data_IF_344842414312
#
_entry.id   IF_344842414312
#
_cell.length_a   1.000
_cell.length_b   1.000
_cell.length_c   1.000
_cell.angle_alpha   90.00
_cell.angle_beta   90.00
_cell.angle_gamma   90.00
#
_symmetry.space_group_name_H-M   'P 1'
#
loop_
_entity.id
_entity.type
_entity.pdbx_description
1 polymer ?
#
# COMPACT_ATOMS: atom_id res chain seq x y z
N UNK A 1 -26.34 1.47 -22.05
CA UNK A 1 -26.35 2.38 -21.28
C UNK A 1 -25.79 1.08 -19.89
N UNK A 2 -24.88 1.28 -19.89
CA UNK A 2 -23.93 0.56 -18.36
C UNK A 2 -24.46 1.59 -17.16
N UNK A 3 -25.09 0.99 -16.01
CA UNK A 3 -25.25 1.38 -15.41
C UNK A 3 -24.19 1.49 -14.15
N UNK A 4 -23.85 2.66 -13.44
CA UNK A 4 -22.83 3.07 -13.27
C UNK A 4 -22.12 1.37 -11.85
N UNK A 5 -21.26 0.77 -11.77
CA UNK A 5 -21.43 -0.38 -11.49
C UNK A 5 -20.83 0.50 -9.62
N UNK A 6 -22.16 -0.04 -8.79
CA UNK A 6 -21.52 0.48 -7.81
C UNK A 6 -20.97 -0.73 -6.88
N UNK A 7 -19.76 -0.31 -5.90
CA UNK A 7 -19.06 -0.97 -5.15
C UNK A 7 -20.03 -1.71 -4.23
N UNK A 8 -20.16 -2.95 -4.08
CA UNK A 8 -20.98 -3.61 -3.41
C UNK A 8 -20.02 -4.17 -1.61
N UNK A 9 -18.98 -4.66 -1.96
CA UNK A 9 -18.09 -4.66 -0.60
C UNK A 9 -16.59 -4.26 -1.35
N UNK A 10 -15.67 -3.41 0.10
CA UNK A 10 -14.57 -3.23 0.00
C UNK A 10 -13.80 -4.26 0.73
N UNK A 11 -12.44 -5.02 0.32
CA UNK A 11 -11.80 -5.73 0.78
C UNK A 11 -10.30 -5.28 1.16
N UNK A 12 -10.05 -4.99 2.52
CA UNK A 12 -8.18 -4.31 3.19
C UNK A 12 -7.90 -5.60 3.15
N UNK A 13 -6.84 -5.78 2.30
CA UNK A 13 -5.72 -6.98 2.84
C UNK A 13 -4.61 -6.12 2.85
N UNK A 14 -4.41 -6.98 3.98
CA UNK A 14 -2.88 -6.13 4.63
C UNK A 14 -1.69 -7.55 5.28
N UNK A 15 -0.35 -7.73 4.52
CA UNK A 15 0.51 -8.52 4.56
C UNK A 15 1.21 -8.13 5.92
N UNK A 16 1.24 -9.37 7.05
CA UNK A 16 1.86 -8.71 8.11
C UNK A 16 2.59 -9.99 8.42
N UNK A 17 3.96 -9.50 8.82
CA UNK A 17 5.21 -10.67 9.29
C UNK A 17 5.85 -10.33 10.43
N UNK A 18 5.47 -10.92 11.78
CA UNK A 18 5.77 -10.60 13.19
C UNK A 18 5.65 -9.03 13.30
N UNK A 19 4.10 -8.32 13.48
CA UNK A 19 4.25 -6.89 13.20
C UNK A 19 2.70 -6.67 14.31
N UNK A 20 3.21 -7.63 15.65
CA UNK A 20 2.08 -7.46 17.08
C UNK A 20 3.03 -5.72 17.38
N UNK A 21 3.42 -5.20 17.85
CA UNK A 21 3.98 -4.11 17.52
C UNK A 21 2.98 -3.07 17.07
N UNK A 22 2.83 -2.91 15.76
CA UNK A 22 2.27 -1.64 14.82
C UNK A 22 0.87 -2.12 14.20
N UNK A 23 0.54 -3.55 14.24
CA UNK A 23 -0.64 -3.61 13.37
C UNK A 23 -1.75 -3.20 14.22
N UNK A 24 -1.34 -2.97 15.93
CA UNK A 24 -3.04 -2.21 16.26
C UNK A 24 -3.67 -1.15 15.93
N UNK A 25 -2.47 -0.24 15.69
CA UNK A 25 -2.69 0.68 14.82
C UNK A 25 -3.41 0.72 13.61
N UNK A 26 -2.86 0.47 12.38
CA UNK A 26 -2.96 -0.14 11.19
C UNK A 26 -4.23 -0.80 11.60
N UNK A 27 -5.07 -1.03 12.50
CA UNK A 27 -6.12 -2.37 12.41
C UNK A 27 -7.35 -1.03 12.61
N UNK A 28 -7.31 -0.50 14.14
CA UNK A 28 -7.50 0.76 13.92
C UNK A 28 -7.94 1.73 13.10
N UNK A 29 -7.27 2.06 12.71
CA UNK A 29 -6.86 3.49 11.49
C UNK A 29 -8.01 2.48 10.26
N UNK A 30 -7.66 1.16 9.57
CA UNK A 30 -9.09 0.75 8.94
C UNK A 30 -10.09 0.79 9.15
N UNK A 31 -10.33 0.00 10.69
CA UNK A 31 -11.90 0.22 11.73
C UNK A 31 -12.09 1.74 11.46
N UNK A 32 -11.48 2.64 11.69
CA UNK A 32 -11.87 3.79 11.49
C UNK A 32 -12.81 4.46 10.50
N UNK A 33 -11.72 4.13 9.15
CA UNK A 33 -12.16 4.26 7.67
C UNK A 33 -13.39 3.42 7.43
N UNK A 34 -13.33 2.32 7.82
CA UNK A 34 -14.38 1.74 7.75
C UNK A 34 -16.13 2.12 8.05
N UNK A 35 -16.01 2.77 8.79
CA UNK A 35 -17.13 3.77 9.51
C UNK A 35 -17.23 5.25 8.89
N UNK A 36 -16.66 5.96 7.90
CA UNK A 36 -17.01 6.84 7.41
C UNK A 36 -18.00 6.66 6.84
N UNK A 37 -18.77 8.04 6.92
CA UNK A 37 -19.82 8.07 6.68
C UNK A 37 -20.42 8.01 5.50
N UNK A 38 -19.84 8.25 4.19
CA UNK A 38 -19.62 8.49 2.85
C UNK A 38 -19.75 6.36 2.21
N UNK A 39 -18.97 5.60 3.47
CA UNK A 39 -19.33 3.96 2.82
C UNK A 39 -20.61 3.62 2.85
N UNK A 40 -21.49 4.44 4.39
CA UNK A 40 -22.51 4.00 3.98
C UNK A 40 -22.84 2.14 4.08
N UNK A 41 -23.94 1.64 4.04
CA UNK A 41 -23.92 0.38 4.03
C UNK A 41 -22.99 -0.87 3.13
N UNK A 42 -22.12 -0.16 2.62
CA UNK A 42 -20.90 -1.16 1.94
C UNK A 42 -20.25 -1.94 2.84
N UNK A 43 -20.26 -3.30 2.76
CA UNK A 43 -19.42 -4.44 3.61
C UNK A 43 -18.14 -4.02 3.21
N UNK A 44 -17.01 -3.91 4.28
CA UNK A 44 -16.05 -3.94 4.23
C UNK A 44 -15.10 -5.19 5.00
N UNK A 45 -14.58 -5.38 4.59
CA UNK A 45 -13.73 -6.42 5.16
C UNK A 45 -12.19 -6.70 5.32
N UNK A 46 -11.53 -6.65 6.33
CA UNK A 46 -10.26 -6.45 6.93
C UNK A 46 -9.40 -7.71 6.34
N UNK A 47 -8.70 -8.31 5.68
CA UNK A 47 -8.25 -9.42 5.49
C UNK A 47 -6.30 -9.14 6.24
N UNK A 48 -6.02 -9.41 7.51
CA UNK A 48 -4.75 -10.29 7.87
C UNK A 48 -4.08 -11.57 6.95
N UNK A 49 -3.18 -10.70 6.62
CA UNK A 49 -2.23 -12.19 6.07
C UNK A 49 -1.14 -12.69 6.82
N UNK A 50 -0.90 -13.57 7.87
CA UNK A 50 0.15 -13.71 8.84
C UNK A 50 1.21 -14.90 8.30
N UNK A 51 2.17 -13.87 7.12
CA UNK A 51 2.98 -14.56 6.36
C UNK A 51 4.20 -15.41 7.65
N UNK A 52 4.43 -16.15 8.44
CA UNK A 52 5.31 -17.03 8.47
C UNK A 52 5.58 -15.84 10.29
N UNK A 53 4.62 -15.80 10.62
CA UNK A 53 4.33 -15.10 12.53
C UNK A 53 4.41 -15.92 13.30
N UNK A 54 5.35 -15.49 14.55
CA UNK A 54 5.98 -16.67 15.51
C UNK A 54 5.34 -15.51 16.95
N UNK A 55 4.92 -14.46 16.58
CA UNK A 55 4.28 -13.28 17.93
C UNK A 55 3.19 -13.43 18.03
N UNK A 56 2.38 -12.29 18.60
CA UNK A 56 0.52 -12.36 18.41
C UNK A 56 0.28 -11.37 17.41
N UNK A 57 0.92 -11.67 16.10
CA UNK A 57 0.27 -10.68 15.18
C UNK A 57 -1.18 -11.51 14.94
N UNK A 58 -1.37 -13.20 14.54
CA UNK A 58 -2.93 -13.47 14.08
C UNK A 58 -3.75 -13.32 15.14
N UNK A 59 -3.36 -13.68 16.80
CA UNK A 59 -4.35 -13.17 17.74
C UNK A 59 -4.77 -12.10 17.77
N UNK A 60 -4.07 -10.74 17.63
CA UNK A 60 -4.14 -9.05 17.61
C UNK A 60 -5.26 -9.02 16.28
N UNK A 61 -5.08 -10.19 15.48
CA UNK A 61 -5.88 -9.66 14.08
C UNK A 61 -7.26 -10.22 14.36
N UNK A 62 -7.29 -11.47 14.85
CA UNK A 62 -8.59 -11.36 15.10
C UNK A 62 -9.47 -11.31 16.30
N UNK A 63 -8.61 -10.41 17.08
CA UNK A 63 -9.42 -9.66 17.83
C UNK A 63 -10.02 -8.36 17.61
N UNK A 64 -9.48 -8.02 16.73
CA UNK A 64 -9.50 -7.17 15.77
C UNK A 64 -11.02 -7.40 14.84
N UNK A 65 -11.13 -8.44 14.91
CA UNK A 65 -12.59 -8.88 13.75
C UNK A 65 -12.06 -9.13 12.61
N UNK A 66 -10.73 -8.76 12.44
CA UNK A 66 -9.92 -9.24 11.00
C UNK A 66 -10.17 -10.83 10.64
N UNK A 67 -10.28 -11.04 9.38
CA UNK A 67 -10.23 -12.47 8.53
C UNK A 67 -8.73 -12.74 8.69
N UNK A 68 -8.03 -13.80 9.40
CA UNK A 68 -6.68 -14.31 9.61
C UNK A 68 -6.32 -15.47 8.45
N UNK A 69 -5.43 -15.35 7.75
CA UNK A 69 -5.01 -16.30 6.45
C UNK A 69 -3.71 -16.54 7.17
N UNK A 70 -3.71 -17.62 7.46
CA UNK A 70 -2.41 -18.13 8.00
C UNK A 70 -1.22 -18.56 7.00
N UNK A 71 -0.30 -17.99 6.46
CA UNK A 71 0.42 -18.44 5.65
C UNK A 71 1.76 -18.93 5.80
N UNK A 72 3.09 -19.43 5.13
CA UNK A 72 4.43 -19.58 5.13
C UNK A 72 5.11 -19.09 3.79
N UNK A 73 4.94 -17.93 3.39
CA UNK A 73 5.57 -17.62 1.73
C UNK A 73 6.69 -17.01 2.16
N UNK A 74 6.72 -16.19 3.09
CA UNK A 74 7.59 -15.11 2.97
C UNK A 74 8.24 -14.29 1.83
N UNK A 75 7.14 -14.01 2.01
CA UNK A 75 7.13 -13.21 0.35
C UNK A 75 5.46 -12.05 0.28
N UNK A 76 6.01 -10.65 0.14
CA UNK A 76 4.98 -10.06 0.47
C UNK A 76 3.82 -10.06 -0.90
N UNK A 77 4.27 -10.54 -2.01
CA UNK A 77 3.43 -10.42 -3.24
C UNK A 77 2.53 -11.68 -2.92
N UNK A 78 3.38 -12.81 -2.66
CA UNK A 78 2.35 -14.41 -2.68
C UNK A 78 1.18 -14.08 -1.26
N UNK A 79 1.51 -13.19 0.07
CA UNK A 79 0.63 -13.04 0.91
C UNK A 79 -0.54 -12.07 0.29
N UNK A 80 0.10 -10.90 -0.49
CA UNK A 80 -1.03 -10.08 -0.65
C UNK A 80 -2.03 -10.87 -1.92
N UNK A 81 -1.89 -11.77 -2.59
CA UNK A 81 -2.15 -12.46 -3.81
C UNK A 81 -3.19 -13.23 -2.66
N UNK A 82 -2.57 -13.81 -1.55
CA UNK A 82 -3.58 -15.01 -0.32
C UNK A 82 -4.58 -14.43 -0.08
N UNK A 83 -4.61 -13.43 0.55
CA UNK A 83 -5.55 -12.39 1.16
C UNK A 83 -6.55 -11.85 0.47
N UNK A 84 -6.23 -11.54 -0.89
CA UNK A 84 -7.23 -11.11 -2.34
C UNK A 84 -7.96 -12.47 -2.22
N UNK A 85 -7.19 -13.49 -2.63
CA UNK A 85 -8.34 -14.87 -2.89
C UNK A 85 -9.12 -15.01 -1.58
N UNK A 86 -8.80 -14.65 -0.73
CA UNK A 86 -9.38 -14.90 0.38
C UNK A 86 -10.75 -14.33 1.20
N UNK A 87 -10.81 -12.88 0.50
CA UNK A 87 -11.34 -11.58 0.38
C UNK A 87 -12.58 -12.14 -0.62
N UNK A 88 -12.05 -12.55 -1.57
CA UNK A 88 -13.49 -12.94 -2.49
C UNK A 88 -13.82 -14.12 -2.50
N UNK A 89 -13.59 -15.04 -2.18
CA UNK A 89 -13.86 -16.14 -1.63
C UNK A 89 -14.60 -15.78 -0.53
N UNK A 90 -14.92 -14.97 0.38
CA UNK A 90 -15.29 -14.81 1.89
C UNK A 90 -17.25 -13.54 1.41
N UNK A 91 -16.52 -12.48 0.51
CA UNK A 91 -17.29 -11.49 -0.35
C UNK A 91 -18.58 -11.95 -1.10
N UNK A 92 -18.06 -12.93 -1.96
CA UNK A 92 -18.27 -13.54 -2.90
C UNK A 92 -18.49 -12.63 -3.86
N UNK A 93 -17.43 -13.22 -4.94
CA UNK A 93 -17.03 -12.26 -6.38
C UNK A 93 -18.00 -11.94 -7.13
N UNK A 94 -19.15 -11.03 -8.02
CA UNK A 94 -19.36 -10.71 -8.77
C UNK A 94 -18.60 -9.81 -9.79
N UNK A 95 -17.65 -9.89 -10.58
CA UNK A 95 -16.63 -9.49 -11.28
C UNK A 95 -17.05 -8.12 -11.34
N UNK A 96 -15.89 -7.21 -10.70
CA UNK A 96 -15.94 -5.55 -10.31
C UNK A 96 -17.17 -5.15 -9.59
N UNK A 97 -17.98 -6.37 -8.62
CA UNK A 97 -18.45 -5.93 -7.80
C UNK A 97 -18.01 -5.37 -6.06
N UNK A 98 -16.36 -5.94 -6.14
CA UNK A 98 -15.21 -6.05 -4.79
C UNK A 98 -14.30 -4.88 -5.23
N UNK A 99 -13.61 -3.81 -4.69
CA UNK A 99 -12.57 -3.28 -4.90
C UNK A 99 -12.15 -3.63 -3.85
N UNK A 100 -10.71 -3.98 -4.06
CA UNK A 100 -9.43 -4.47 -3.70
C UNK A 100 -8.49 -3.02 -3.04
N UNK A 101 -8.55 -2.28 -1.14
CA UNK A 101 -7.68 -1.87 -1.10
C UNK A 101 -6.31 -2.47 -0.21
N UNK A 102 -5.41 -2.33 -0.61
CA UNK A 102 -4.19 -2.72 -0.45
C UNK A 102 -3.66 -1.31 0.72
N UNK A 103 -3.09 -2.04 2.23
CA UNK A 103 -1.97 -1.57 2.68
C UNK A 103 -1.26 -2.30 3.59
N UNK A 104 -0.27 -1.77 4.35
CA UNK A 104 1.00 -2.56 5.56
C UNK A 104 0.19 -2.49 6.67
N UNK A 105 0.94 -3.77 7.17
CA UNK A 105 0.56 -4.25 8.90
C UNK A 105 1.30 -2.69 9.65
N UNK A 106 2.76 -1.90 9.40
CA UNK A 106 2.82 -1.06 10.01
C UNK A 106 2.32 0.17 9.52
N UNK A 107 1.10 0.77 8.73
CA UNK A 107 0.68 1.56 7.82
C UNK A 107 -0.05 2.10 8.47
N UNK A 108 -1.12 3.38 8.80
CA UNK A 108 -1.96 4.31 9.12
C UNK A 108 -2.87 4.99 8.02
N UNK A 109 -3.66 4.38 7.70
CA UNK A 109 -4.49 5.11 7.07
C UNK A 109 -5.68 6.13 7.35
N UNK A 110 -5.39 6.94 6.49
CA UNK A 110 -6.51 8.79 7.06
C UNK A 110 -8.62 7.81 7.07
N UNK A 111 -8.93 8.43 8.14
CA UNK A 111 -10.65 8.31 8.08
C UNK A 111 -11.09 8.09 7.06
N UNK A 112 -11.34 8.91 5.86
CA UNK A 112 -11.79 9.48 4.20
C UNK A 112 -10.89 8.43 3.18
N UNK A 113 -10.11 7.10 3.45
CA UNK A 113 -9.10 6.30 2.72
C UNK A 113 -9.98 5.74 2.03
N UNK A 114 -10.77 4.99 2.40
CA UNK A 114 -12.18 3.70 2.00
C UNK A 114 -12.83 4.86 1.48
N UNK A 115 -13.57 6.02 1.63
CA UNK A 115 -14.45 6.54 1.16
C UNK A 115 -13.70 7.66 -0.61
N UNK A 116 -12.52 7.79 -0.04
CA UNK A 116 -11.75 7.92 -1.10
C UNK A 116 -11.98 6.97 -2.52
N UNK A 117 -11.60 5.95 -1.95
CA UNK A 117 -11.08 4.94 -3.37
C UNK A 117 -12.62 5.10 -3.35
N UNK A 118 -13.39 4.34 -3.04
CA UNK A 118 -14.93 4.12 -3.00
C UNK A 118 -15.43 5.36 -4.37
N UNK A 119 -15.33 6.39 -4.02
CA UNK A 119 -15.51 7.83 -4.70
C UNK A 119 -14.61 7.63 -6.32
N UNK A 120 -13.64 7.20 -6.13
CA UNK A 120 -12.79 6.93 -7.33
C UNK A 120 -13.40 6.01 -8.31
N UNK A 121 -13.71 4.45 -7.96
CA UNK A 121 -14.09 3.31 -8.24
C UNK A 121 -15.64 3.98 -8.72
N UNK A 122 -16.69 5.19 -8.53
CA UNK A 122 -17.93 5.00 -8.49
C UNK A 122 -17.53 6.30 -9.71
N UNK A 123 -16.50 6.79 -9.77
CA UNK A 123 -16.38 7.77 -11.30
C UNK A 123 -15.56 6.62 -12.31
N UNK A 124 -15.41 5.68 -12.23
CA UNK A 124 -14.93 4.49 -13.35
C UNK A 124 -13.78 4.32 -13.41
N UNK A 125 -12.69 4.26 -12.25
CA UNK A 125 -11.46 4.45 -12.16
C UNK A 125 -11.58 2.84 -11.88
N UNK A 126 -10.49 2.03 -12.49
CA UNK A 126 -10.27 0.18 -12.55
C UNK A 126 -9.42 0.14 -10.97
N UNK A 127 -8.27 1.62 -10.98
CA UNK A 127 -7.35 1.38 -10.05
C UNK A 127 -6.83 3.00 -9.57
N UNK A 128 -6.58 2.69 -8.18
CA UNK A 128 -6.50 3.58 -7.72
C UNK A 128 -4.93 3.36 -7.09
N UNK A 129 -3.82 4.41 -7.50
CA UNK A 129 -2.56 4.56 -6.93
C UNK A 129 -2.16 5.80 -5.80
N UNK A 130 -1.95 5.58 -4.77
CA UNK A 130 -1.66 6.52 -3.58
C UNK A 130 -0.14 6.97 -3.50
N UNK A 131 -0.23 8.13 -2.20
CA UNK A 131 1.05 8.04 -2.17
C UNK A 131 1.30 7.55 -0.23
N UNK A 132 2.49 7.80 -0.17
CA UNK A 132 2.71 7.63 1.26
C UNK A 132 3.26 8.71 1.80
N UNK A 133 3.41 8.85 3.30
CA UNK A 133 4.50 9.40 4.03
C UNK A 133 4.65 8.93 5.15
N UNK A 134 5.88 9.61 5.94
CA UNK A 134 6.27 9.08 6.77
C UNK A 134 6.70 9.59 7.57
N UNK A 135 5.74 10.03 8.94
CA UNK A 135 5.45 10.90 9.89
C UNK A 135 6.74 10.99 11.13
N UNK A 136 7.46 9.54 11.65
CA UNK A 136 7.91 9.69 12.92
C UNK A 136 9.33 9.24 12.57
N UNK A 137 10.19 9.88 12.26
CA UNK A 137 11.88 9.17 11.65
C UNK A 137 12.62 9.10 13.41
N UNK A 138 13.13 7.82 13.06
CA UNK A 138 13.69 7.76 14.47
C UNK A 138 15.17 8.57 14.69
N UNK A 139 15.45 8.94 15.72
CA UNK A 139 15.91 10.04 16.24
C UNK A 139 17.66 9.84 15.64
N UNK A 140 17.96 10.76 14.96
CA UNK A 140 19.33 11.21 13.87
C UNK A 140 19.44 11.08 12.49
N UNK A 141 18.02 10.78 12.18
CA UNK A 141 17.58 10.76 10.66
C UNK A 141 17.35 11.78 9.76
N UNK A 142 16.84 12.75 10.71
CA UNK A 142 16.38 14.48 10.29
C UNK A 142 16.61 14.45 8.76
N UNK A 143 18.66 14.55 8.51
CA UNK A 143 18.95 14.64 6.72
C UNK A 143 18.43 13.96 6.02
N UNK A 144 18.13 12.61 6.60
CA UNK A 144 17.78 11.43 5.24
C UNK A 144 16.07 11.76 5.25
N UNK A 145 15.23 11.83 5.81
CA UNK A 145 14.09 12.28 6.36
C UNK A 145 14.03 13.55 5.28
N UNK A 146 14.89 14.68 4.95
CA UNK A 146 14.87 15.95 3.94
C UNK A 146 14.99 15.60 2.74
N UNK A 147 16.31 14.56 2.74
CA UNK A 147 16.64 14.05 1.34
C UNK A 147 15.43 13.18 0.81
N UNK A 148 14.78 12.33 1.56
CA UNK A 148 14.21 11.43 1.17
C UNK A 148 12.31 12.38 0.50
N UNK A 149 12.02 13.14 2.02
CA UNK A 149 11.37 14.55 0.87
C UNK A 149 11.34 14.93 0.22
N UNK A 150 12.88 15.81 -0.36
CA UNK A 150 13.12 16.28 -1.68
C UNK A 150 13.02 15.47 -2.88
N UNK A 151 13.72 14.02 -2.83
CA UNK A 151 13.33 13.35 -3.96
C UNK A 151 12.21 12.76 -3.90
N UNK A 152 11.14 12.91 -3.19
CA UNK A 152 9.98 12.08 -3.58
C UNK A 152 9.03 12.99 -3.88
N UNK A 153 8.98 14.16 -3.67
CA UNK A 153 8.44 15.46 -3.86
C UNK A 153 9.20 16.37 -5.20
N UNK A 154 9.59 15.59 -6.09
CA UNK A 154 10.50 16.35 -7.34
C UNK A 154 9.71 16.24 -8.01
N UNK A 155 8.69 15.21 -7.83
CA UNK A 155 7.76 15.52 -9.48
C UNK A 155 6.80 16.61 -9.15
N UNK A 156 6.55 16.80 -8.05
CA UNK A 156 5.30 17.41 -7.52
C UNK A 156 5.40 18.92 -8.72
N UNK A 157 4.31 19.12 -8.85
CA UNK A 157 3.56 20.50 -9.89
C UNK A 157 3.65 21.70 -8.59
N UNK A 158 3.19 22.88 -9.17
CA UNK A 158 3.15 23.65 -8.67
C UNK A 158 1.82 23.35 -7.86
N UNK A 159 1.49 24.13 -6.69
CA UNK A 159 0.08 24.19 -5.78
C UNK A 159 -1.08 24.44 -6.53
N UNK A 160 -2.18 23.59 -6.61
CA UNK A 160 -3.34 23.68 -7.80
C UNK A 160 -3.12 22.81 -8.61
N UNK A 161 -2.36 21.65 -9.22
CA UNK A 161 -2.33 21.29 -9.88
C UNK A 161 -2.50 19.84 -9.58
N UNK A 162 -3.41 18.79 -10.43
CA UNK A 162 -3.30 17.24 -9.88
C UNK A 162 -1.72 17.10 -9.61
N UNK A 163 -1.25 16.53 -9.08
CA UNK A 163 -0.04 15.26 -9.16
C UNK A 163 -0.03 14.17 -9.39
N UNK A 164 0.52 13.48 -10.37
CA UNK A 164 0.39 12.37 -11.65
C UNK A 164 1.46 11.89 -10.85
N UNK A 165 2.02 11.73 -9.71
CA UNK A 165 3.17 10.98 -9.17
C UNK A 165 3.60 9.72 -9.80
N UNK A 166 4.97 9.54 -10.00
CA UNK A 166 5.71 8.22 -10.40
C UNK A 166 5.52 7.24 -9.07
N UNK A 167 5.35 6.81 -7.85
CA UNK A 167 5.38 6.22 -6.94
C UNK A 167 4.31 5.45 -7.03
N UNK A 168 5.08 4.06 -6.75
CA UNK A 168 4.34 3.14 -6.14
C UNK A 168 4.01 2.67 -4.98
N UNK A 169 3.23 2.36 -4.42
CA UNK A 169 3.71 1.69 -2.36
C UNK A 169 2.53 0.62 -2.56
N UNK A 170 2.18 -0.52 -2.17
CA UNK A 170 1.54 -1.40 -2.01
C UNK A 170 0.62 -1.10 -0.65
N UNK A 171 1.33 -0.33 0.21
CA UNK A 171 0.40 0.52 1.30
C UNK A 171 -0.72 1.39 1.24
N UNK A 172 -0.99 1.80 -0.39
CA UNK A 172 -0.95 2.69 -0.60
C UNK A 172 -2.11 2.62 -2.19
N UNK A 173 -2.52 1.12 -2.20
CA UNK A 173 -3.00 0.43 -3.87
C UNK A 173 -4.61 0.35 -3.40
N UNK A 174 -5.78 0.66 -4.47
CA UNK A 174 -6.55 0.25 -4.78
C UNK A 174 -6.92 -0.46 -6.38
N UNK A 175 -7.66 -1.43 -6.08
CA UNK A 175 -8.08 -2.02 -7.34
C UNK A 175 -9.55 -2.78 -7.36
N UNK A 176 -10.38 -2.64 -8.54
CA UNK A 176 -11.22 -3.57 -9.07
C UNK A 176 -11.23 -4.90 -8.92
N UNK A 177 -12.08 -5.91 -8.29
CA UNK A 177 -12.11 -7.04 -8.59
C UNK A 177 -11.68 -7.65 -9.67
N UNK A 178 -12.58 -7.22 -10.78
CA UNK A 178 -12.13 -7.47 -12.09
C UNK A 178 -11.10 -6.93 -13.17
N UNK A 179 -10.37 -5.49 -12.80
CA UNK A 179 -9.28 -5.56 -13.09
C UNK A 179 -8.16 -6.11 -12.48
N UNK A 180 -8.04 -6.32 -11.52
CA UNK A 180 -7.08 -7.44 -10.78
C UNK A 180 -7.50 -8.93 -10.66
N UNK A 181 -8.14 -9.15 -11.68
CA UNK A 181 -8.32 -10.51 -12.03
C UNK A 181 -7.40 -10.41 -13.37
N UNK A 182 -8.10 -9.40 -14.68
CA UNK A 182 -7.43 -9.10 -15.94
C UNK A 182 -6.02 -8.97 -15.70
N UNK A 183 -5.49 -8.34 -14.61
CA UNK A 183 -3.86 -8.04 -14.90
C UNK A 183 -3.37 -9.42 -14.35
N UNK A 184 -3.58 -10.42 -13.75
CA UNK A 184 -3.14 -11.22 -13.49
C UNK A 184 -2.84 -11.48 -11.77
N UNK A 185 -3.27 -10.50 -11.12
CA UNK A 185 -3.21 -10.35 -10.01
C UNK A 185 -1.65 -9.75 -9.61
N UNK A 186 -1.65 -9.83 -7.72
CA UNK A 186 0.03 -9.31 -7.08
C UNK A 186 0.78 -10.76 -7.65
N UNK A 187 1.89 -10.03 -7.93
CA UNK A 187 3.12 -11.53 -8.46
C UNK A 187 3.73 -11.97 -7.58
N UNK A 188 4.17 -13.38 -7.40
CA UNK A 188 4.71 -13.93 -6.43
C UNK A 188 6.24 -13.54 -6.14
N UNK A 189 6.55 -12.19 -6.73
CA UNK A 189 7.89 -12.06 -7.04
C UNK A 189 8.77 -11.71 -5.62
N UNK A 190 10.11 -11.30 -5.38
CA UNK A 190 10.61 -10.97 -4.00
C UNK A 190 10.32 -9.50 -3.53
N UNK A 191 10.36 -8.65 -4.69
CA UNK A 191 9.96 -7.13 -4.80
C UNK A 191 9.67 -6.79 -5.88
N UNK A 192 8.89 -5.85 -5.86
CA UNK A 192 7.93 -5.26 -6.99
C UNK A 192 7.16 -5.39 -7.08
N UNK A 193 6.33 -6.29 -6.62
CA UNK A 193 4.95 -6.74 -7.03
C UNK A 193 3.88 -5.86 -6.85
N UNK A 194 4.04 -4.55 -6.61
CA UNK A 194 2.87 -3.58 -6.79
C UNK A 194 3.15 -2.74 -7.97
N UNK A 195 4.19 -2.77 -8.37
CA UNK A 195 4.80 -2.21 -9.37
C UNK A 195 4.61 -2.83 -10.87
N UNK A 196 4.89 -4.05 -10.32
CA UNK A 196 4.30 -5.45 -11.77
C UNK A 196 2.53 -5.42 -11.50
N UNK A 197 2.44 -5.15 -10.38
CA UNK A 197 0.80 -5.24 -10.67
C UNK A 197 0.49 -3.88 -11.55
N UNK A 198 0.87 -2.52 -11.46
CA UNK A 198 0.41 -1.29 -11.82
C UNK A 198 0.88 -1.22 -13.32
N UNK A 199 1.80 -1.97 -13.19
CA UNK A 199 2.64 -2.13 -14.66
C UNK A 199 1.19 -2.87 -16.29
N UNK A 200 0.91 -4.40 -15.21
CA UNK A 200 -0.29 -5.32 -15.79
C UNK A 200 -1.44 -4.54 -16.14
N UNK A 201 -1.76 -3.94 -14.86
CA UNK A 201 -2.61 -2.83 -15.15
C UNK A 201 -3.39 -2.00 -16.49
N UNK A 202 -1.90 -1.43 -16.03
CA UNK A 202 -1.56 -0.49 -17.60
C UNK A 202 -2.07 -0.86 -18.82
N UNK A 203 -1.16 -2.04 -18.99
CA UNK A 203 -1.03 -3.07 -20.19
C UNK A 203 -2.70 -3.77 -20.44
N UNK A 204 -3.38 -4.15 -19.82
CA UNK A 204 -4.69 -4.35 -19.75
C UNK A 204 -5.71 -3.36 -20.12
N UNK A 205 -5.03 -2.55 -20.57
CA UNK A 205 -6.00 -0.92 -20.44
C UNK A 205 -7.16 -0.67 -19.18
N UNK A 206 -6.74 -0.97 -17.92
CA UNK A 206 -7.35 -0.47 -16.99
C UNK A 206 -7.04 0.92 -16.93
N UNK A 207 -8.41 1.98 -16.12
CA UNK A 207 -7.81 3.64 -16.39
C UNK A 207 -7.27 3.55 -14.23
N UNK A 208 -5.98 4.00 -14.51
CA UNK A 208 -5.75 3.68 -13.15
C UNK A 208 -5.14 5.24 -13.02
N UNK A 209 -5.88 5.86 -12.11
CA UNK A 209 -5.04 7.29 -10.91
C UNK A 209 -4.71 7.05 -10.29
N UNK A 210 -3.42 8.25 -10.80
CA UNK A 210 -2.24 8.34 -9.83
C UNK A 210 -2.84 9.67 -8.91
N UNK A 211 -2.25 9.67 -7.10
CA UNK A 211 -3.40 10.91 -6.88
C UNK A 211 -2.59 11.14 -5.13
N UNK A 212 -2.37 12.18 -4.95
CA UNK A 212 -1.97 12.37 -3.39
C UNK A 212 -2.70 12.91 -2.48
N UNK A 213 -4.27 12.93 -2.83
CA UNK A 213 -5.07 13.23 -2.50
C UNK A 213 -5.39 12.70 -0.26
N UNK A 214 -5.35 11.32 -0.82
CA UNK A 214 -5.39 9.92 0.38
C UNK A 214 -4.43 9.68 0.64
N UNK A 215 -2.88 10.27 1.34
CA UNK A 215 -1.90 9.53 2.05
C UNK A 215 -1.63 8.87 2.81
N UNK A 216 -1.31 7.79 2.63
CA UNK A 216 -1.12 6.87 3.83
C UNK A 216 0.47 6.90 4.94
N UNK A 217 0.31 7.25 6.31
CA UNK A 217 1.35 7.07 7.04
C UNK A 217 2.06 5.61 6.81
N UNK A 218 3.58 5.65 6.56
CA UNK A 218 4.09 4.19 6.76
C UNK A 218 5.33 4.29 8.02
N UNK A 219 5.87 3.49 8.22
CA UNK A 219 6.90 3.63 9.68
C UNK A 219 8.22 3.77 9.22
N UNK A 220 9.20 4.77 9.45
CA UNK A 220 10.23 4.63 9.02
C UNK A 220 11.12 3.73 10.13
N UNK A 221 10.78 2.94 10.01
CA UNK A 221 12.00 1.75 11.13
C UNK A 221 12.90 1.31 10.35
N UNK A 222 14.20 1.06 10.94
CA UNK A 222 15.17 1.07 10.81
C UNK A 222 15.83 -0.31 10.26
N UNK A 223 14.80 -1.55 10.69
CA UNK A 223 15.04 -2.69 9.83
C UNK A 223 13.60 -3.51 8.98
N UNK A 224 14.07 -3.23 7.60
CA UNK A 224 12.84 -3.88 7.06
C UNK A 224 12.42 -5.22 7.27
N UNK A 225 11.07 -5.43 6.92
CA UNK A 225 10.72 -7.03 7.44
C UNK A 225 10.88 -7.61 5.87
N UNK A 226 10.66 -6.76 5.08
CA UNK A 226 10.72 -7.13 3.01
C UNK A 226 11.95 -6.70 2.95
N UNK A 227 12.59 -7.59 1.94
CA UNK A 227 14.08 -7.19 1.51
C UNK A 227 13.81 -6.60 0.11
N UNK A 228 14.58 -5.46 0.07
CA UNK A 228 13.95 -4.64 -1.68
C UNK A 228 13.17 -3.56 -1.08
N UNK A 229 12.35 -3.38 0.16
CA UNK A 229 10.97 -2.86 0.40
C UNK A 229 11.28 -1.29 0.41
N UNK A 230 10.43 -0.61 0.97
CA UNK A 230 10.62 1.09 1.38
C UNK A 230 11.50 1.14 2.24
N UNK A 231 11.64 0.42 3.40
CA UNK A 231 13.10 0.40 4.25
C UNK A 231 14.06 0.23 3.68
N UNK A 232 14.29 -0.79 2.99
CA UNK A 232 16.29 -0.90 2.14
C UNK A 232 16.46 0.40 1.58
N UNK A 233 15.46 0.80 0.43
CA UNK A 233 15.30 2.07 0.08
C UNK A 233 15.73 3.44 1.14
N UNK A 234 15.47 3.62 2.03
CA UNK A 234 15.57 4.51 2.97
C UNK A 234 17.21 4.58 3.30
N UNK A 235 17.61 3.20 3.57
CA UNK A 235 19.04 3.05 4.36
C UNK A 235 19.90 2.76 2.61
N UNK A 236 19.55 2.78 2.05
CA UNK A 236 20.21 2.96 0.46
C UNK A 236 20.74 4.15 0.28
N UNK A 237 19.55 5.38 0.14
CA UNK A 237 19.42 6.78 0.53
C UNK A 237 20.66 6.99 1.36
N UNK A 238 20.40 6.84 2.80
CA UNK A 238 21.53 7.44 3.90
C UNK A 238 22.78 6.54 3.36
N UNK A 239 23.35 5.38 2.69
CA UNK A 239 24.50 4.92 2.06
C UNK A 239 25.49 5.75 1.07
N UNK A 240 23.90 6.36 0.08
CA UNK A 240 24.68 7.03 -0.82
C UNK A 240 25.50 8.70 -0.32
N UNK A 241 25.21 9.08 0.46
CA UNK A 241 25.99 10.12 1.45
C UNK A 241 27.39 9.77 2.22
N UNK A 242 27.60 9.06 1.96
CA UNK A 242 28.93 8.33 3.03
C UNK A 242 29.99 8.43 1.83
N UNK A 243 29.54 8.16 0.39
CA UNK A 243 31.14 8.58 -0.01
C UNK A 243 31.37 9.75 -0.40
N UNK A 244 32.30 10.46 -0.20
CA UNK A 244 32.61 11.80 -0.62
C UNK A 244 32.80 11.80 -1.66
N UNK A 245 32.68 12.57 -3.14
CA UNK A 245 33.27 12.46 -4.14
C UNK A 245 34.48 13.10 -4.16
N UNK A 246 35.39 12.30 -4.46
CA UNK A 246 37.08 12.29 -4.29
C UNK A 246 37.13 13.18 -5.77
N UNK A 247 37.49 14.24 -5.90
CA UNK A 247 38.03 14.99 -6.57
C UNK A 247 39.65 15.95 -6.38
N UNK A 248 40.34 15.14 -6.65
CA UNK A 248 41.39 14.99 -6.31
C UNK A 248 41.84 15.79 -7.47
N UNK A 249 41.55 17.56 -7.35
CA UNK A 249 42.78 18.38 -8.58
C UNK A 249 44.15 17.79 -8.62
N UNK A 250 44.61 16.90 -9.39
CA UNK A 250 46.68 16.70 -9.75
C UNK A 250 46.62 18.22 -10.43
N UNK A 251 47.13 18.74 -9.57
CA UNK A 251 48.14 19.89 -10.57
C UNK A 251 49.64 19.25 -10.34
N UNK A 252 49.61 19.17 -11.91
CA UNK A 252 51.02 18.60 -12.06
C UNK A 252 51.91 19.66 -13.46
N UNK A 253 52.72 20.20 -13.07
CA UNK A 253 53.67 20.84 -13.32
C UNK A 253 54.25 20.73 -15.08
#
# INVERSE_FOLDING_TARGET
MTTPHGIGALAVVIPARNEELLLPAALEAVGTAAKHASIGAVRVLAVVVADSCTDATADISRAAGALVVPVRYRNVGRARAAGVRAALSTLGDTPGSVWIASTDADSTVRPDWLAHQAARAAEGWDAVVGTVTVKHWPPGMTDLAEHHRHLYEMSRPPAGRPWHHPHVHGANLGVSSRAYAAAGGFPGVPIHEDRLLVAALKTTGARVLRTADSPVTTSARRTPRAQGGFGDHLIGLGRTRLTPSGHEARHSR
#
